data_IF_247324427528
#
_entry.id   IF_247324427528
#
_cell.length_a   1.000
_cell.length_b   1.000
_cell.length_c   1.000
_cell.angle_alpha   90.00
_cell.angle_beta   90.00
_cell.angle_gamma   90.00
#
_symmetry.space_group_name_H-M   'P 1'
#
loop_
_entity.id
_entity.type
_entity.pdbx_description
1 polymer ?
#
# COMPACT_ATOMS: atom_id res chain seq x y z
N UNK A 1 -4.37 -3.86 -47.46
CA UNK A 1 -5.32 -3.80 -45.97
C UNK A 1 -4.06 -4.74 -45.63
N UNK A 2 -4.02 -4.76 -44.22
CA UNK A 2 -3.15 -5.15 -42.92
C UNK A 2 -3.93 -6.60 -42.63
N UNK A 3 -2.95 -7.20 -41.68
CA UNK A 3 -3.40 -8.21 -41.13
C UNK A 3 -4.56 -7.75 -39.45
N UNK A 4 -5.75 -8.19 -39.56
CA UNK A 4 -6.58 -7.69 -38.66
C UNK A 4 -5.96 -7.63 -37.22
N UNK A 5 -4.99 -8.27 -36.79
CA UNK A 5 -4.60 -8.37 -35.35
C UNK A 5 -3.23 -7.26 -35.69
N UNK A 6 -2.66 -6.27 -36.75
CA UNK A 6 -1.97 -5.05 -36.45
C UNK A 6 -3.19 -4.02 -36.85
N UNK A 7 -4.30 -3.92 -36.97
CA UNK A 7 -4.89 -3.25 -37.15
C UNK A 7 -5.65 -2.45 -35.68
N UNK A 8 -6.12 -4.09 -35.05
CA UNK A 8 -6.72 -3.76 -33.65
C UNK A 8 -5.32 -3.83 -32.51
N UNK A 9 -3.98 -3.39 -33.11
CA UNK A 9 -3.06 -3.87 -32.04
C UNK A 9 -3.82 -4.75 -31.14
N UNK A 10 -4.21 -6.06 -31.23
CA UNK A 10 -4.52 -7.08 -30.95
C UNK A 10 -3.91 -8.46 -31.19
N UNK A 11 -4.03 -9.13 -30.00
CA UNK A 11 -3.25 -10.55 -30.13
C UNK A 11 -4.85 -11.23 -30.20
N UNK A 12 -4.50 -12.91 -31.02
CA UNK A 12 -5.71 -13.69 -30.45
C UNK A 12 -5.21 -15.10 -29.81
N UNK A 13 -5.74 -15.03 -28.54
CA UNK A 13 -5.79 -16.37 -27.59
C UNK A 13 -5.95 -17.52 -27.92
N UNK A 14 -5.00 -18.64 -27.64
CA UNK A 14 -5.42 -19.81 -28.50
C UNK A 14 -5.31 -20.65 -27.15
N UNK A 15 -5.72 -21.84 -27.18
CA UNK A 15 -6.04 -23.03 -25.98
C UNK A 15 -5.21 -23.86 -27.06
N UNK A 16 -3.68 -24.01 -26.24
CA UNK A 16 -2.63 -25.13 -26.97
C UNK A 16 -3.32 -26.78 -26.44
N UNK A 17 -3.27 -26.71 -25.63
CA UNK A 17 -4.11 -28.05 -25.17
C UNK A 17 -4.52 -27.93 -24.00
N UNK A 18 -5.29 -29.02 -23.19
CA UNK A 18 -5.45 -29.07 -21.77
C UNK A 18 -4.88 -28.27 -20.72
N UNK A 19 -5.31 -26.99 -20.12
CA UNK A 19 -4.93 -25.83 -19.57
C UNK A 19 -3.50 -25.30 -19.79
N UNK A 20 -3.14 -25.48 -21.16
CA UNK A 20 -2.10 -24.47 -21.95
C UNK A 20 -2.44 -23.62 -22.70
N UNK A 21 -2.07 -22.41 -22.91
CA UNK A 21 -2.50 -21.46 -23.42
C UNK A 21 -1.58 -20.59 -24.11
N UNK A 22 -1.51 -20.42 -25.47
CA UNK A 22 -0.64 -19.04 -25.81
C UNK A 22 -1.53 -17.98 -26.74
N UNK A 23 -0.76 -17.29 -27.64
CA UNK A 23 -1.23 -16.61 -28.56
C UNK A 23 -0.81 -16.47 -29.81
N UNK A 24 -1.65 -16.33 -30.98
CA UNK A 24 -1.10 -15.54 -32.19
C UNK A 24 -1.02 -13.91 -32.06
N UNK A 25 -0.04 -13.51 -32.82
CA UNK A 25 0.44 -12.63 -33.55
C UNK A 25 0.67 -12.33 -34.65
N UNK A 26 0.35 -11.27 -35.33
CA UNK A 26 0.90 -10.64 -36.18
C UNK A 26 1.91 -10.32 -36.39
N UNK A 27 3.50 -9.95 -37.17
CA UNK A 27 4.40 -9.61 -37.19
C UNK A 27 4.42 -8.95 -38.88
N UNK A 28 5.36 -8.02 -39.14
CA UNK A 28 6.02 -7.48 -40.26
C UNK A 28 7.45 -7.45 -40.75
N UNK A 29 7.28 -8.94 -41.59
CA UNK A 29 8.75 -9.14 -41.78
C UNK A 29 8.99 -8.41 -43.37
N UNK A 30 9.69 -7.41 -43.59
CA UNK A 30 10.23 -6.66 -44.97
C UNK A 30 9.00 -6.73 -45.18
N UNK A 31 8.83 -6.91 -46.56
CA UNK A 31 7.19 -6.55 -47.33
C UNK A 31 6.15 -7.07 -47.17
N UNK A 32 6.09 -8.23 -46.36
CA UNK A 32 5.07 -9.52 -46.06
C UNK A 32 5.06 -9.62 -44.51
N UNK A 33 3.67 -10.21 -44.23
CA UNK A 33 3.15 -10.72 -43.30
C UNK A 33 3.43 -11.97 -42.58
N UNK A 34 3.97 -12.28 -41.54
CA UNK A 34 3.42 -13.30 -40.75
C UNK A 34 2.79 -13.68 -39.64
N UNK A 35 2.09 -14.98 -39.16
CA UNK A 35 1.73 -15.05 -38.17
C UNK A 35 1.96 -15.94 -37.19
N UNK A 36 2.68 -15.40 -36.04
CA UNK A 36 3.77 -15.83 -34.97
C UNK A 36 2.80 -16.70 -33.61
N UNK A 37 2.34 -17.80 -33.62
CA UNK A 37 2.14 -18.90 -32.61
C UNK A 37 3.23 -18.82 -31.18
N UNK A 38 2.63 -18.26 -30.20
CA UNK A 38 3.60 -18.15 -28.87
C UNK A 38 3.14 -18.79 -28.01
N UNK A 39 3.73 -19.92 -27.20
CA UNK A 39 3.40 -20.40 -26.12
C UNK A 39 3.72 -19.77 -24.87
N UNK A 40 2.56 -19.46 -23.95
CA UNK A 40 2.60 -18.56 -22.41
C UNK A 40 3.62 -19.69 -21.66
N UNK A 41 4.23 -19.28 -20.34
CA UNK A 41 5.13 -20.11 -19.57
C UNK A 41 4.06 -21.24 -18.66
N UNK A 42 4.57 -21.68 -17.98
CA UNK A 42 3.82 -22.91 -17.35
C UNK A 42 3.30 -21.91 -15.80
N UNK A 43 4.43 -21.06 -15.38
CA UNK A 43 3.79 -19.99 -14.46
C UNK A 43 3.19 -18.51 -15.08
N UNK A 44 2.20 -17.80 -15.52
CA UNK A 44 2.06 -16.77 -15.68
C UNK A 44 2.50 -15.65 -14.38
N UNK A 45 2.86 -14.37 -15.00
CA UNK A 45 2.99 -13.68 -13.46
C UNK A 45 1.64 -13.21 -12.76
N UNK A 46 1.76 -12.69 -11.79
CA UNK A 46 0.48 -12.64 -10.81
C UNK A 46 -0.25 -11.76 -11.12
N UNK A 47 -0.08 -11.06 -11.87
CA UNK A 47 -0.86 -9.60 -12.64
C UNK A 47 -1.78 -10.43 -13.94
N UNK A 48 -1.91 -11.93 -14.24
CA UNK A 48 -2.18 -12.00 -15.45
C UNK A 48 -3.48 -12.58 -14.93
N UNK A 49 -4.41 -12.79 -15.06
CA UNK A 49 -5.70 -13.43 -14.76
C UNK A 49 -5.66 -14.75 -15.72
N UNK A 50 -6.28 -16.52 -14.48
CA UNK A 50 -6.28 -17.17 -15.24
C UNK A 50 -7.23 -17.43 -16.44
N UNK A 51 -6.30 -17.36 -17.32
CA UNK A 51 -7.42 -18.00 -18.70
C UNK A 51 -8.05 -18.91 -18.11
N UNK A 52 -8.55 -19.67 -17.45
CA UNK A 52 -9.58 -20.54 -17.53
C UNK A 52 -10.91 -20.51 -17.28
N UNK A 53 -10.70 -18.84 -16.71
CA UNK A 53 -11.67 -17.67 -16.28
C UNK A 53 -12.28 -17.16 -17.13
N UNK A 54 -11.92 -17.22 -18.24
CA UNK A 54 -12.20 -16.33 -19.45
C UNK A 54 -13.60 -16.73 -20.07
N UNK A 55 -14.17 -15.40 -20.30
CA UNK A 55 -15.54 -15.95 -21.10
C UNK A 55 -15.57 -15.07 -22.65
N UNK A 56 -16.31 -15.61 -23.60
CA UNK A 56 -17.03 -14.75 -24.63
C UNK A 56 -18.08 -14.12 -24.98
N UNK A 57 -17.80 -12.74 -25.04
CA UNK A 57 -19.32 -12.13 -25.07
C UNK A 57 -19.04 -11.04 -26.24
N UNK A 58 -19.88 -10.32 -26.44
CA UNK A 58 -20.13 -9.26 -27.55
C UNK A 58 -19.49 -7.90 -26.57
N UNK A 59 -18.83 -7.19 -27.55
CA UNK A 59 -17.95 -5.84 -27.00
C UNK A 59 -18.72 -5.01 -25.98
N UNK A 60 -20.24 -5.09 -26.33
CA UNK A 60 -20.94 -4.27 -25.22
C UNK A 60 -21.40 -4.92 -23.81
N UNK A 61 -20.62 -5.74 -23.70
CA UNK A 61 -20.27 -6.91 -22.27
C UNK A 61 -19.28 -6.96 -21.65
N UNK A 62 -17.84 -6.19 -22.61
CA UNK A 62 -16.77 -6.67 -22.36
C UNK A 62 -16.65 -5.26 -21.15
N UNK A 63 -16.42 -5.64 -19.73
CA UNK A 63 -15.79 -4.72 -19.20
C UNK A 63 -14.25 -4.57 -19.16
N UNK A 64 -13.99 -3.48 -18.82
CA UNK A 64 -12.45 -3.24 -19.53
C UNK A 64 -11.70 -4.62 -18.60
N UNK A 65 -10.64 -5.04 -19.42
CA UNK A 65 -9.37 -6.17 -18.87
C UNK A 65 -8.42 -5.35 -17.34
N UNK A 66 -9.08 -5.40 -16.38
CA UNK A 66 -8.28 -5.55 -15.33
C UNK A 66 -7.48 -6.09 -14.53
N UNK A 67 -5.98 -6.22 -15.28
CA UNK A 67 -5.22 -6.58 -15.26
C UNK A 67 -4.54 -6.04 -13.75
N UNK A 68 -5.24 -5.88 -12.91
CA UNK A 68 -5.24 -4.73 -11.68
C UNK A 68 -4.56 -5.49 -10.65
N UNK A 69 -5.12 -6.90 -10.52
CA UNK A 69 -5.09 -7.88 -9.32
C UNK A 69 -3.72 -8.15 -8.94
N UNK A 70 -2.40 -7.61 -8.90
CA UNK A 70 -1.52 -8.91 -8.22
C UNK A 70 -2.29 -9.63 -6.95
N UNK A 71 -2.82 -10.85 -7.26
CA UNK A 71 -3.66 -11.47 -6.79
C UNK A 71 -2.80 -12.08 -5.18
N UNK A 72 -3.54 -11.28 -3.78
CA UNK A 72 -2.59 -11.58 -2.48
C UNK A 72 -2.59 -10.26 -1.56
N UNK A 73 -1.25 -9.91 -1.12
CA UNK A 73 -0.81 -8.76 -0.07
C UNK A 73 -0.37 -7.82 -0.71
N UNK A 74 -0.66 -6.73 -0.98
CA UNK A 74 0.08 -5.57 -1.00
C UNK A 74 1.71 -5.47 -1.08
N UNK A 75 2.54 -5.55 -2.67
CA UNK A 75 4.06 -5.33 -2.05
C UNK A 75 4.08 -3.96 -1.01
N UNK A 76 5.25 -4.50 -0.34
CA UNK A 76 5.58 -3.42 0.99
C UNK A 76 5.80 -1.69 0.38
N UNK A 77 5.34 -1.69 -0.90
CA UNK A 77 6.09 -0.48 -2.00
C UNK A 77 4.12 0.22 -2.10
N UNK A 78 3.04 -0.45 -1.75
CA UNK A 78 2.08 -0.28 -1.45
C UNK A 78 0.89 0.39 -0.33
N UNK A 79 1.17 -0.25 0.26
CA UNK A 79 0.56 0.28 1.67
C UNK A 79 1.43 1.37 2.11
N UNK A 80 1.38 2.31 3.26
CA UNK A 80 1.98 3.23 4.02
C UNK A 80 2.78 2.00 5.28
N UNK A 81 4.08 1.54 4.90
CA UNK A 81 4.66 0.85 6.04
C UNK A 81 5.63 1.77 6.64
N UNK A 82 5.54 1.67 7.56
CA UNK A 82 6.32 2.29 9.03
C UNK A 82 7.51 1.67 8.60
N UNK A 83 9.12 2.06 8.68
CA UNK A 83 10.00 1.63 8.76
C UNK A 83 10.83 2.70 10.28
N UNK A 84 11.12 2.17 10.90
CA UNK A 84 12.36 3.33 12.01
C UNK A 84 13.52 2.07 11.92
N UNK A 85 14.20 1.65 11.00
CA UNK A 85 15.58 1.33 10.89
C UNK A 85 16.50 2.02 10.88
N UNK A 86 16.04 3.46 10.19
CA UNK A 86 16.79 4.27 10.30
C UNK A 86 16.41 5.76 11.02
N UNK A 87 17.12 6.89 11.50
CA UNK A 87 16.48 8.10 12.22
C UNK A 87 15.89 8.58 11.84
N UNK A 88 16.17 8.67 9.88
CA UNK A 88 14.92 9.52 8.98
C UNK A 88 13.74 8.78 9.32
N UNK A 89 13.46 7.55 9.07
CA UNK A 89 11.84 6.93 8.91
C UNK A 89 11.55 7.35 10.17
N UNK A 90 11.94 7.09 11.25
CA UNK A 90 11.30 7.52 12.67
C UNK A 90 10.93 9.42 12.93
N UNK A 91 12.01 10.22 12.58
CA UNK A 91 11.55 11.80 12.57
C UNK A 91 10.85 12.14 11.54
N UNK A 92 10.66 11.14 9.94
CA UNK A 92 9.42 12.09 9.49
C UNK A 92 8.21 11.54 9.73
N UNK A 93 7.87 10.19 10.36
CA UNK A 93 6.77 10.08 11.32
C UNK A 93 6.45 10.97 12.47
N UNK A 94 7.34 11.15 13.13
CA UNK A 94 7.44 12.24 14.35
C UNK A 94 7.03 13.73 14.02
N UNK A 95 7.73 14.02 13.11
CA UNK A 95 7.24 15.13 12.47
C UNK A 95 6.01 15.51 11.57
N UNK A 96 5.36 14.42 11.31
CA UNK A 96 4.30 14.37 10.35
C UNK A 96 3.18 14.43 11.45
N UNK A 97 3.37 13.84 12.79
CA UNK A 97 2.66 13.54 13.51
C UNK A 97 2.08 15.61 14.50
N UNK A 98 3.45 16.06 14.59
CA UNK A 98 3.55 17.24 14.98
C UNK A 98 3.84 18.37 14.12
N UNK A 99 3.66 18.42 12.59
CA UNK A 99 2.98 19.30 11.71
C UNK A 99 1.42 19.06 11.73
N UNK A 100 0.70 17.89 12.25
CA UNK A 100 -0.77 17.96 12.06
C UNK A 100 -1.46 18.54 13.40
N UNK A 101 -0.70 18.58 14.43
CA UNK A 101 -1.29 18.74 16.26
C UNK A 101 -1.00 20.74 15.75
N UNK A 102 -0.10 20.89 15.16
CA UNK A 102 -0.20 22.36 14.92
C UNK A 102 -1.00 22.95 14.00
N UNK A 103 -1.40 22.32 13.11
CA UNK A 103 -2.74 22.75 12.23
C UNK A 103 -4.22 21.89 12.71
N UNK A 104 -4.26 22.27 13.89
CA UNK A 104 -5.41 21.78 14.44
C UNK A 104 -6.34 23.58 14.64
N UNK A 105 -7.51 23.67 14.16
CA UNK A 105 -8.65 22.31 14.38
C UNK A 105 -8.36 21.51 12.61
N UNK A 106 -7.91 22.04 11.75
CA UNK A 106 -8.08 22.07 10.17
C UNK A 106 -8.38 20.60 9.87
N UNK A 107 -7.65 19.48 10.29
CA UNK A 107 -7.43 18.60 10.09
C UNK A 107 -7.41 17.27 11.68
N UNK A 108 -8.42 17.02 12.61
CA UNK A 108 -8.33 16.48 13.53
C UNK A 108 -8.28 14.49 12.75
N UNK A 109 -8.91 14.24 11.94
CA UNK A 109 -9.31 13.13 11.88
C UNK A 109 -7.43 12.22 11.22
N UNK A 110 -7.13 13.08 10.88
CA UNK A 110 -5.64 13.02 9.93
C UNK A 110 -4.35 12.67 11.62
N UNK A 111 -4.64 13.77 12.59
CA UNK A 111 -3.91 13.55 13.22
C UNK A 111 -3.58 12.63 14.11
N UNK A 112 -5.19 12.58 14.17
CA UNK A 112 -5.20 10.80 15.16
C UNK A 112 -4.86 9.72 14.59
N UNK A 113 -5.34 9.48 13.35
CA UNK A 113 -4.64 8.56 12.40
C UNK A 113 -3.17 8.61 12.45
N UNK A 114 -2.23 9.45 12.60
CA UNK A 114 -1.47 9.58 13.19
C UNK A 114 -0.39 9.43 13.82
N UNK A 115 -0.86 9.84 15.52
CA UNK A 115 -1.10 9.63 16.20
C UNK A 115 -0.99 7.99 16.46
N UNK A 116 -2.25 7.38 16.37
CA UNK A 116 -2.49 5.80 16.83
C UNK A 116 -1.11 4.69 15.68
N UNK A 117 -1.24 5.28 14.40
CA UNK A 117 -0.23 4.64 13.68
C UNK A 117 1.27 4.57 14.26
N UNK A 118 1.40 5.89 15.02
CA UNK A 118 3.10 5.96 15.61
C UNK A 118 2.63 5.03 17.08
N UNK A 119 2.05 5.13 17.79
CA UNK A 119 1.85 4.31 18.91
C UNK A 119 2.09 2.85 18.45
N UNK A 120 1.02 2.36 17.79
CA UNK A 120 0.65 0.87 17.69
C UNK A 120 2.24 0.56 16.82
N UNK A 121 2.77 0.84 16.15
CA UNK A 121 4.02 0.60 15.86
C UNK A 121 5.21 0.63 16.79
N UNK A 122 5.76 1.70 17.50
CA UNK A 122 6.39 1.71 18.40
C UNK A 122 6.10 0.78 19.73
N UNK A 123 4.73 0.39 19.92
CA UNK A 123 4.47 -1.16 20.35
C UNK A 123 4.30 -2.36 20.06
N UNK A 124 4.32 -2.30 18.61
CA UNK A 124 5.06 -3.76 17.80
C UNK A 124 6.18 -3.88 17.86
N UNK A 125 7.11 -3.03 18.01
CA UNK A 125 8.83 -2.67 17.96
C UNK A 125 9.59 -3.44 19.43
N UNK A 126 8.28 -2.98 20.28
CA UNK A 126 8.94 -2.68 21.60
C UNK A 126 9.64 -1.64 21.89
N UNK A 127 9.30 -0.44 21.01
CA UNK A 127 10.54 0.74 21.83
C UNK A 127 9.46 1.92 22.04
N UNK A 128 8.40 1.38 23.53
CA UNK A 128 7.62 2.34 24.27
C UNK A 128 8.24 3.27 24.76
N UNK A 129 9.68 3.39 25.20
CA UNK A 129 10.14 4.70 25.64
C UNK A 129 10.44 6.09 24.77
N UNK A 130 10.19 5.29 23.76
CA UNK A 130 9.75 6.73 22.35
C UNK A 130 8.53 7.24 22.88
N UNK A 131 7.77 6.47 23.23
CA UNK A 131 6.14 7.12 23.21
C UNK A 131 6.23 8.43 25.00
N UNK A 132 7.09 7.92 25.55
CA UNK A 132 7.06 8.70 27.20
C UNK A 132 8.27 9.90 26.35
N UNK A 133 8.86 9.70 25.47
CA UNK A 133 9.77 11.00 24.91
C UNK A 133 8.95 11.64 23.92
N UNK A 134 8.37 11.12 22.93
CA UNK A 134 7.05 11.48 22.67
C UNK A 134 6.60 12.98 23.34
N UNK A 135 5.67 12.33 24.50
CA UNK A 135 5.26 12.88 25.13
C UNK A 135 5.75 13.74 26.13
N UNK A 136 6.90 14.24 26.31
CA UNK A 136 7.43 14.74 27.05
C UNK A 136 7.79 16.44 25.64
N UNK A 137 8.19 16.17 24.63
CA UNK A 137 8.81 16.91 23.80
C UNK A 137 7.34 17.11 23.21
N UNK A 138 5.96 17.00 23.14
CA UNK A 138 4.55 17.11 22.98
C UNK A 138 4.30 18.40 23.73
N UNK A 139 4.14 17.94 25.48
CA UNK A 139 4.02 19.13 26.65
C UNK A 139 5.13 20.30 25.93
N UNK A 140 6.47 20.37 26.07
CA UNK A 140 6.77 21.18 25.85
C UNK A 140 6.65 22.24 24.87
N UNK A 141 6.46 21.75 23.65
CA UNK A 141 5.98 22.67 22.18
C UNK A 141 4.27 23.10 22.02
N UNK A 142 3.33 22.09 22.77
CA UNK A 142 2.04 22.54 22.70
C UNK A 142 1.80 24.09 23.77
N UNK A 143 2.57 24.67 24.21
CA UNK A 143 2.22 25.98 25.17
C UNK A 143 2.65 27.13 23.94
N UNK A 144 2.99 27.16 22.90
CA UNK A 144 3.12 27.72 21.88
C UNK A 144 1.56 27.58 20.97
N UNK A 145 1.38 26.75 20.77
CA UNK A 145 -0.01 26.54 20.05
C UNK A 145 -1.20 26.90 20.55
N UNK A 146 -2.48 26.77 19.51
CA UNK A 146 -3.54 27.55 19.63
C UNK A 146 -4.36 26.16 21.10
N UNK A 147 -5.49 26.97 21.27
CA UNK A 147 -5.88 25.93 22.55
C UNK A 147 -6.53 25.24 22.45
N UNK A 148 -6.80 24.66 21.05
CA UNK A 148 -7.14 23.12 20.18
C UNK A 148 -5.98 22.60 20.11
N UNK A 149 -5.22 23.01 20.01
CA UNK A 149 -4.10 22.25 20.01
C UNK A 149 -3.40 21.67 21.48
N UNK A 150 -3.03 22.74 22.04
CA UNK A 150 -2.90 22.43 23.83
C UNK A 150 -3.75 21.49 23.99
N UNK A 151 -5.20 21.66 24.03
CA UNK A 151 -5.80 20.35 24.65
C UNK A 151 -5.47 18.89 23.73
N UNK A 152 -5.58 19.01 22.68
CA UNK A 152 -5.05 17.63 22.24
C UNK A 152 -4.20 17.19 22.26
N UNK A 153 -2.84 17.95 22.38
CA UNK A 153 -1.21 17.56 22.54
C UNK A 153 -1.33 17.17 23.69
N UNK A 154 -2.20 17.77 25.31
CA UNK A 154 -1.72 17.37 26.39
C UNK A 154 -2.93 15.97 26.36
N UNK A 155 -3.80 15.73 25.83
CA UNK A 155 -4.23 14.77 25.87
C UNK A 155 -3.62 13.32 25.30
N UNK A 156 -3.01 13.47 24.23
CA UNK A 156 -2.36 12.16 23.43
C UNK A 156 -1.14 12.41 24.36
N UNK A 157 -0.09 13.34 25.19
CA UNK A 157 1.47 13.34 26.02
C UNK A 157 0.70 12.34 26.81
N UNK A 158 -0.44 12.33 27.17
CA UNK A 158 -0.78 11.67 28.60
C UNK A 158 -1.52 9.96 28.42
N UNK A 159 -2.17 10.15 27.32
CA UNK A 159 -2.49 8.74 26.49
C UNK A 159 -0.92 7.82 26.18
N UNK A 160 0.01 8.54 25.78
CA UNK A 160 0.80 7.88 25.61
C UNK A 160 1.68 6.94 26.75
N UNK A 161 1.64 8.08 27.85
CA UNK A 161 2.21 7.86 28.80
C UNK A 161 1.63 6.39 30.03
N UNK A 162 -0.14 6.76 29.81
CA UNK A 162 -0.66 5.72 30.53
C UNK A 162 -1.43 4.51 30.46
N UNK A 163 -1.50 4.12 28.88
CA UNK A 163 -1.31 3.24 27.73
C UNK A 163 -0.36 2.57 27.91
N UNK A 164 0.92 2.51 28.33
CA UNK A 164 1.75 1.64 28.36
C UNK A 164 1.80 0.07 29.12
N UNK A 165 1.60 -0.66 28.15
CA UNK A 165 2.02 -2.07 28.62
C UNK A 165 2.52 -3.11 29.14
N UNK A 166 3.58 -2.13 29.43
CA UNK A 166 4.83 -2.72 30.15
C UNK A 166 4.79 -2.43 31.64
N UNK A 167 4.67 -1.01 32.03
CA UNK A 167 3.97 -0.22 33.26
C UNK A 167 3.21 -1.34 33.92
N UNK A 168 2.09 -2.22 33.28
CA UNK A 168 1.39 -3.21 33.90
C UNK A 168 2.35 -4.13 34.63
N UNK A 169 1.63 -3.99 36.37
CA UNK A 169 2.94 -4.99 36.95
C UNK A 169 2.83 -6.31 37.22
N UNK A 170 1.62 -6.80 35.85
CA UNK A 170 1.64 -8.19 35.63
C UNK A 170 2.80 -8.90 34.55
N UNK A 171 3.40 -7.80 33.54
CA UNK A 171 4.23 -8.27 32.56
C UNK A 171 5.30 -7.95 32.97
N UNK A 172 5.94 -7.25 34.32
CA UNK A 172 7.35 -7.34 34.97
C UNK A 172 8.01 -8.95 35.56
N UNK A 173 7.01 -9.61 35.63
CA UNK A 173 7.54 -11.06 36.44
C UNK A 173 7.52 -12.18 35.72
N UNK A 174 7.61 -12.07 34.89
CA UNK A 174 7.71 -13.03 33.48
C UNK A 174 9.25 -13.06 32.94
#
# INVERSE_FOLDING_TARGET
>A
MGPALLETESIAMVLINESKYGCISAEKVEDDFCLILNRFPEKMPDFVPDFSTLMSGPDDQADALHFKTLQGVPPSYGPVVQSWVREHGFNMDFQKMMRLLRKLPDRPQLFYQEVNRFRKYALAIGMDHVLHEAARIIREEIGQLNAMAQKHGAYVATAFVMENPRETPEIAQL
#
